data_IF_182162729917
#
_entry.id   IF_182162729917
#
_cell.length_a   1.000
_cell.length_b   1.000
_cell.length_c   1.000
_cell.angle_alpha   90.00
_cell.angle_beta   90.00
_cell.angle_gamma   90.00
#
_symmetry.space_group_name_H-M   'P 1'
#
loop_
_entity.id
_entity.type
_entity.pdbx_description
1 polymer ?
#
# COMPACT_ATOMS: atom_id res chain seq x y z
N UNK A 1 8.60 8.52 5.11
CA UNK A 1 7.58 9.59 5.66
C UNK A 1 8.63 11.53 5.67
N UNK A 2 7.82 12.35 5.16
CA UNK A 2 8.25 13.44 5.34
C UNK A 2 8.10 14.41 6.81
N UNK A 3 9.23 14.31 7.61
CA UNK A 3 9.75 15.11 8.59
C UNK A 3 8.70 16.28 8.86
N UNK A 4 9.29 17.31 7.60
CA UNK A 4 8.86 18.54 7.73
C UNK A 4 7.29 19.06 7.49
N UNK A 5 6.33 17.51 7.27
CA UNK A 5 5.16 17.79 7.29
C UNK A 5 4.12 17.27 8.49
N UNK A 6 5.17 16.90 9.36
CA UNK A 6 4.57 16.16 10.61
C UNK A 6 4.02 17.34 11.53
N UNK A 7 2.90 16.96 12.37
CA UNK A 7 2.32 18.06 12.94
C UNK A 7 2.88 18.31 14.30
N UNK A 8 2.53 18.81 15.24
CA UNK A 8 3.66 18.81 15.87
C UNK A 8 3.33 17.72 17.23
N UNK A 9 2.35 17.20 17.30
CA UNK A 9 1.76 15.97 17.99
C UNK A 9 2.27 14.47 17.47
N UNK A 10 2.42 14.32 16.09
CA UNK A 10 2.81 13.59 15.39
C UNK A 10 4.41 13.23 15.36
N UNK A 11 5.24 14.75 15.51
CA UNK A 11 6.50 14.50 15.81
C UNK A 11 6.66 14.47 17.70
N UNK A 12 6.20 14.54 18.30
CA UNK A 12 6.15 14.22 19.96
C UNK A 12 6.32 12.93 20.14
N UNK A 13 5.18 12.61 19.61
CA UNK A 13 4.97 10.75 19.21
C UNK A 13 6.20 10.13 18.97
N UNK A 14 6.97 10.59 17.04
CA UNK A 14 7.71 9.69 17.25
C UNK A 14 8.86 10.27 17.85
N UNK A 15 9.24 11.30 18.76
CA UNK A 15 10.68 11.44 19.39
C UNK A 15 10.25 10.92 20.91
N UNK A 16 8.54 10.35 21.34
CA UNK A 16 8.51 9.92 22.48
C UNK A 16 9.05 7.93 22.33
N UNK A 17 8.76 6.99 21.02
CA UNK A 17 8.70 6.49 20.81
C UNK A 17 10.63 6.35 19.95
N UNK A 18 11.25 6.98 20.43
CA UNK A 18 12.66 7.16 20.88
C UNK A 18 13.37 7.41 21.63
N UNK A 19 12.63 7.81 22.59
CA UNK A 19 12.71 8.33 24.01
C UNK A 19 13.41 9.30 24.38
N UNK A 20 12.97 10.18 23.45
CA UNK A 20 12.91 11.62 23.64
C UNK A 20 11.76 12.59 24.42
N UNK A 21 11.96 13.37 25.39
CA UNK A 21 10.72 14.01 25.71
C UNK A 21 10.86 15.43 25.96
N UNK A 22 11.94 15.97 26.23
CA UNK A 22 12.47 17.15 26.54
C UNK A 22 12.73 18.54 25.92
N UNK A 23 12.32 18.36 24.18
CA UNK A 23 12.07 18.71 23.29
C UNK A 23 10.37 19.77 23.32
N UNK A 24 10.58 20.63 23.35
CA UNK A 24 9.14 21.72 22.66
C UNK A 24 9.20 22.59 21.82
N UNK A 25 10.17 23.03 21.30
CA UNK A 25 10.06 23.59 19.87
C UNK A 25 10.03 22.58 18.54
N UNK A 26 9.47 22.97 17.60
CA UNK A 26 8.67 22.12 16.66
C UNK A 26 10.25 22.06 15.40
N UNK A 27 10.93 22.93 15.75
CA UNK A 27 12.68 23.10 14.72
C UNK A 27 13.39 22.38 15.16
N UNK A 28 13.66 22.11 17.00
CA UNK A 28 14.23 21.34 17.42
C UNK A 28 13.91 19.38 16.90
N UNK A 29 12.54 19.23 17.15
CA UNK A 29 12.06 18.57 17.58
C UNK A 29 11.89 17.82 15.51
N UNK A 30 11.98 18.32 14.56
CA UNK A 30 12.39 18.43 13.13
C UNK A 30 13.69 17.46 12.77
N UNK A 31 14.63 18.62 13.48
CA UNK A 31 16.35 18.42 13.84
C UNK A 31 16.73 16.93 14.23
N UNK A 32 16.31 17.04 15.47
CA UNK A 32 16.42 15.65 16.29
C UNK A 32 15.83 14.66 15.82
N UNK A 33 14.45 14.52 15.05
CA UNK A 33 14.35 13.20 14.65
C UNK A 33 14.66 12.65 13.76
N UNK A 34 15.63 13.80 12.82
CA UNK A 34 16.35 14.10 11.31
C UNK A 34 17.62 13.11 11.78
N UNK A 35 17.92 13.06 12.84
CA UNK A 35 19.62 12.61 12.86
C UNK A 35 19.31 11.51 14.05
N UNK A 36 18.27 11.20 15.29
CA UNK A 36 17.93 9.81 15.35
C UNK A 36 17.25 8.78 13.71
N UNK A 37 16.91 8.95 13.01
CA UNK A 37 16.49 8.12 11.54
C UNK A 37 18.01 8.14 11.13
N UNK A 38 18.91 8.99 11.12
CA UNK A 38 20.10 8.04 10.42
C UNK A 38 21.09 7.23 11.71
N UNK A 39 20.89 7.42 12.81
CA UNK A 39 21.06 6.62 13.21
C UNK A 39 20.57 5.18 13.81
N UNK A 40 19.46 5.39 13.59
CA UNK A 40 18.08 4.09 12.79
C UNK A 40 18.82 3.01 11.74
N UNK A 41 19.79 3.48 11.25
CA UNK A 41 20.27 3.08 9.93
C UNK A 41 21.50 2.42 10.35
N UNK A 42 22.54 2.52 11.15
CA UNK A 42 23.48 1.59 11.64
C UNK A 42 23.09 0.54 12.21
N UNK A 43 24.03 -0.34 12.43
CA UNK A 43 23.86 -1.96 13.00
C UNK A 43 24.22 -1.70 14.61
N UNK A 44 24.39 -0.83 15.49
CA UNK A 44 24.75 -0.53 16.46
C UNK A 44 23.00 -0.21 17.26
N UNK A 45 22.25 0.36 16.49
CA UNK A 45 21.12 1.15 16.97
C UNK A 45 20.32 -0.07 17.28
N UNK A 46 19.90 -0.19 18.99
CA UNK A 46 19.24 -0.66 19.89
C UNK A 46 17.81 0.21 20.11
N UNK A 47 16.38 -0.02 19.73
CA UNK A 47 15.20 0.98 19.49
C UNK A 47 14.98 0.75 21.43
N UNK A 48 14.12 1.90 22.23
CA UNK A 48 13.81 1.73 23.08
C UNK A 48 12.67 0.78 23.42
N UNK A 49 12.51 0.43 24.57
CA UNK A 49 10.70 -0.17 24.74
C UNK A 49 9.93 0.75 24.64
N UNK A 50 8.72 0.37 23.92
CA UNK A 50 7.99 1.09 23.30
C UNK A 50 6.81 1.60 24.00
N UNK A 51 6.72 3.01 24.47
CA UNK A 51 6.15 3.60 25.05
C UNK A 51 4.98 3.62 25.57
N UNK A 52 3.80 3.31 24.56
CA UNK A 52 2.55 3.70 24.24
C UNK A 52 1.51 1.90 24.78
N UNK A 53 0.64 2.08 25.54
CA UNK A 53 -0.61 1.08 25.23
C UNK A 53 -1.15 1.41 24.40
N UNK A 54 -1.56 -0.58 23.52
CA UNK A 54 -2.34 -0.87 22.41
C UNK A 54 -3.56 0.48 22.67
N UNK A 55 -4.30 0.23 23.59
CA UNK A 55 -5.39 1.32 23.57
C UNK A 55 -5.01 2.99 23.22
N UNK A 56 -3.92 3.54 24.18
CA UNK A 56 -3.72 4.69 23.68
C UNK A 56 -3.35 4.71 22.01
N UNK A 57 -2.81 4.11 21.47
CA UNK A 57 -2.35 3.98 19.89
C UNK A 57 -3.83 3.95 19.23
N UNK A 58 -4.41 2.99 19.67
CA UNK A 58 -5.74 2.68 18.81
C UNK A 58 -6.81 4.36 19.06
N UNK A 59 -6.76 5.14 19.92
CA UNK A 59 -7.75 5.57 19.63
C UNK A 59 -7.41 7.05 19.54
N UNK A 60 -5.97 7.38 19.14
CA UNK A 60 -4.74 8.34 18.38
C UNK A 60 -4.76 7.65 16.92
N UNK A 61 -5.37 6.91 16.51
CA UNK A 61 -5.44 6.52 14.92
C UNK A 61 -6.71 6.03 14.93
N UNK A 62 -7.60 6.44 15.11
CA UNK A 62 -8.82 6.23 14.93
C UNK A 62 -9.31 8.03 15.05
N UNK A 63 -8.95 8.39 15.75
CA UNK A 63 -8.92 9.87 15.61
C UNK A 63 -8.34 10.81 14.10
N UNK A 64 -7.15 10.12 14.14
CA UNK A 64 -6.64 10.07 12.70
C UNK A 64 -7.20 9.84 11.70
N UNK A 65 -7.90 8.94 11.36
CA UNK A 65 -8.52 8.17 10.45
C UNK A 65 -9.60 9.00 10.27
N UNK A 66 -10.22 9.34 10.85
CA UNK A 66 -11.28 10.55 11.23
C UNK A 66 -10.88 11.93 10.43
N UNK A 67 -9.71 12.32 10.95
CA UNK A 67 -9.21 13.85 10.06
C UNK A 67 -8.88 13.59 8.76
N UNK A 68 -8.03 12.18 8.54
CA UNK A 68 -7.72 11.94 7.40
C UNK A 68 -9.06 11.42 6.61
N UNK A 69 -10.26 11.59 6.97
CA UNK A 69 -11.56 11.22 6.02
C UNK A 69 -12.35 12.37 5.98
N UNK A 70 -12.01 13.72 6.50
CA UNK A 70 -12.11 14.92 6.52
C UNK A 70 -11.62 15.49 5.31
N UNK A 71 -9.89 15.40 5.38
CA UNK A 71 -9.13 15.97 4.61
C UNK A 71 -9.44 15.20 3.30
N UNK A 72 -9.58 14.08 3.15
CA UNK A 72 -9.96 13.05 1.88
C UNK A 72 -11.35 13.83 1.28
N UNK A 73 -12.32 14.22 2.10
CA UNK A 73 -13.79 14.68 1.39
C UNK A 73 -13.30 15.96 1.11
N UNK A 74 -12.63 16.62 1.50
CA UNK A 74 -12.38 17.82 1.31
C UNK A 74 -11.55 18.49 0.12
N UNK A 75 -10.40 17.42 -0.29
CA UNK A 75 -9.40 17.50 -1.02
C UNK A 75 -10.27 17.87 -2.72
N UNK A 76 -9.68 18.88 -3.36
CA UNK A 76 -10.34 19.23 -4.52
C UNK A 76 -8.79 19.45 -5.66
N UNK A 77 -7.28 19.36 -4.86
CA UNK A 77 -6.35 19.85 -5.59
C UNK A 77 -6.04 18.76 -6.55
N UNK A 78 -4.65 19.14 -7.36
CA UNK A 78 -3.66 17.87 -7.70
C UNK A 78 -2.54 17.14 -6.38
N UNK A 79 -2.16 16.07 -7.40
CA UNK A 79 -1.19 14.80 -6.66
C UNK A 79 0.24 15.70 -5.89
N UNK A 80 0.22 16.92 -6.90
CA UNK A 80 1.50 17.51 -6.60
C UNK A 80 1.65 18.89 -5.19
N UNK A 81 0.36 18.71 -4.93
CA UNK A 81 -0.32 20.14 -3.90
C UNK A 81 0.04 19.53 -2.80
N UNK A 82 0.52 20.60 -1.70
CA UNK A 82 0.75 20.70 -0.49
C UNK A 82 -0.14 19.91 0.42
N UNK A 83 -0.85 20.15 0.05
CA UNK A 83 -2.54 19.29 0.77
C UNK A 83 -2.36 18.19 0.82
N UNK A 84 -1.78 17.76 -0.59
CA UNK A 84 -1.84 16.27 -0.92
C UNK A 84 -0.57 15.38 -0.07
N UNK A 85 0.38 16.10 -0.33
CA UNK A 85 1.50 15.64 0.17
C UNK A 85 1.32 15.30 1.77
N UNK A 86 0.24 16.58 2.74
CA UNK A 86 -0.25 16.58 4.06
C UNK A 86 -0.83 15.45 4.36
N UNK A 87 -1.74 14.96 3.54
CA UNK A 87 -2.60 13.97 3.31
C UNK A 87 -1.86 12.49 3.06
N UNK A 88 -1.33 12.30 2.42
CA UNK A 88 -0.02 11.37 1.79
C UNK A 88 0.78 11.19 3.09
N UNK A 89 1.50 12.26 4.17
CA UNK A 89 2.54 12.08 4.87
C UNK A 89 1.71 11.49 6.79
N UNK A 90 0.17 12.09 6.90
CA UNK A 90 -0.63 11.75 7.48
C UNK A 90 -1.02 10.44 7.79
N UNK A 91 -1.28 9.85 6.60
CA UNK A 91 -1.41 8.36 5.93
C UNK A 91 -0.17 7.41 6.73
N UNK A 92 0.83 7.50 5.63
CA UNK A 92 2.45 6.92 6.12
C UNK A 92 2.25 7.09 7.74
N UNK A 93 1.98 7.89 8.63
CA UNK A 93 1.88 7.79 9.98
C UNK A 93 1.16 6.92 10.94
N UNK A 94 0.38 7.29 10.31
CA UNK A 94 -1.11 6.22 10.98
C UNK A 94 -0.55 5.04 10.78
N UNK A 95 -0.08 4.28 9.27
CA UNK A 95 0.45 2.87 8.95
C UNK A 95 1.60 2.49 10.04
N UNK A 96 2.73 3.65 10.29
CA UNK A 96 3.52 3.26 10.89
C UNK A 96 3.31 3.29 12.57
N UNK A 97 2.26 3.78 13.13
CA UNK A 97 1.77 3.96 14.21
C UNK A 97 1.13 2.55 14.70
N UNK A 98 0.44 1.92 13.20
CA UNK A 98 -0.43 0.57 13.73
C UNK A 98 0.06 -0.64 13.81
N UNK A 99 1.69 -0.21 12.81
CA UNK A 99 2.73 -1.67 12.57
C UNK A 99 3.38 -1.76 14.24
N UNK A 100 3.54 -1.13 14.72
CA UNK A 100 4.27 -0.47 15.77
C UNK A 100 3.21 -0.98 17.67
N UNK A 101 2.38 -0.78 17.11
CA UNK A 101 1.37 -1.16 18.81
C UNK A 101 1.29 -2.92 18.85
N UNK A 102 1.44 -3.19 19.96
CA UNK A 102 1.27 -4.30 20.43
C UNK A 102 0.22 -5.14 20.99
N UNK A 103 -0.92 -5.61 20.46
CA UNK A 103 -2.17 -5.72 20.74
C UNK A 103 -1.59 -7.23 21.79
N UNK A 104 -1.85 -7.67 22.96
CA UNK A 104 -1.96 -9.17 23.18
C UNK A 104 -3.05 -9.63 22.02
N UNK A 105 -3.15 -11.23 22.63
CA UNK A 105 -4.07 -11.95 21.42
C UNK A 105 -5.45 -11.64 21.35
N UNK A 106 -6.13 -11.26 22.12
CA UNK A 106 -7.88 -11.01 22.12
C UNK A 106 -7.85 -9.48 21.35
N UNK A 107 -6.91 -8.78 21.00
CA UNK A 107 -7.21 -7.69 20.24
C UNK A 107 -6.33 -7.70 18.95
N UNK A 108 -5.71 -8.65 18.50
CA UNK A 108 -5.10 -8.75 17.12
C UNK A 108 -5.63 -8.78 16.18
N UNK A 109 -7.39 -9.15 16.02
CA UNK A 109 -8.29 -8.98 15.07
C UNK A 109 -8.52 -6.97 15.14
N UNK A 110 -8.67 -6.60 16.49
CA UNK A 110 -8.71 -5.33 15.92
C UNK A 110 -7.51 -4.54 15.48
N UNK A 111 -6.24 -4.57 15.65
CA UNK A 111 -5.06 -4.57 15.15
C UNK A 111 -5.31 -4.62 13.36
N UNK A 112 -5.56 -5.15 13.08
CA UNK A 112 -5.80 -6.24 11.86
C UNK A 112 -6.57 -4.84 11.42
N UNK A 113 -8.32 -5.14 11.71
CA UNK A 113 -9.00 -3.77 11.24
C UNK A 113 -8.72 -2.72 10.94
N UNK A 114 -7.65 -2.18 12.16
CA UNK A 114 -7.33 -0.79 12.03
C UNK A 114 -6.50 -0.47 10.37
N UNK A 115 -5.52 -1.49 10.66
CA UNK A 115 -4.56 -1.88 9.61
C UNK A 115 -5.24 -1.53 8.00
N UNK A 116 -6.38 -2.22 8.24
CA UNK A 116 -7.40 -2.48 6.61
C UNK A 116 -7.50 -0.94 6.98
N UNK A 117 -8.10 -0.41 7.98
CA UNK A 117 -9.06 0.83 7.47
C UNK A 117 -7.98 2.42 7.22
N UNK A 118 -6.72 2.12 7.68
CA UNK A 118 -5.64 3.02 7.20
C UNK A 118 -5.38 2.66 6.27
N UNK A 119 -5.14 1.43 5.25
CA UNK A 119 -4.87 1.29 4.00
C UNK A 119 -6.07 1.30 2.76
N UNK A 120 -7.29 1.28 3.70
CA UNK A 120 -8.26 1.01 2.70
C UNK A 120 -7.79 3.04 2.12
N UNK A 121 -7.66 3.58 3.30
CA UNK A 121 -7.79 4.98 3.40
C UNK A 121 -6.17 5.40 2.07
N UNK A 122 -5.13 4.60 2.26
CA UNK A 122 -3.77 4.72 1.15
C UNK A 122 -5.10 4.22 -0.13
N UNK A 123 -5.68 3.55 -0.46
CA UNK A 123 -6.25 3.39 -1.85
C UNK A 123 -7.55 3.95 -2.23
N UNK A 124 -8.50 5.05 -1.09
CA UNK A 124 -9.37 5.84 -1.70
C UNK A 124 -8.63 6.80 -2.40
N UNK A 125 -7.22 7.40 -1.73
CA UNK A 125 -6.13 8.09 -2.88
C UNK A 125 -5.87 7.62 -4.37
N UNK A 126 -6.13 6.61 -4.92
CA UNK A 126 -5.83 5.78 -5.98
C UNK A 126 -6.80 6.12 -6.90
N UNK A 127 -8.26 5.29 -5.67
CA UNK A 127 -9.68 5.67 -6.08
C UNK A 127 -10.54 6.82 -6.68
N UNK A 128 -9.68 8.03 -5.94
CA UNK A 128 -10.27 9.11 -6.27
C UNK A 128 -9.70 9.77 -7.55
N UNK A 129 -8.47 8.82 -8.25
CA UNK A 129 -7.69 9.13 -9.14
C UNK A 129 -8.66 8.60 -10.54
N UNK A 130 -9.63 7.15 -10.54
CA UNK A 130 -10.47 6.86 -11.27
C UNK A 130 -11.79 8.11 -11.58
N UNK A 131 -12.02 8.73 -10.09
CA UNK A 131 -13.52 9.20 -10.78
C UNK A 131 -13.38 10.92 -11.51
N UNK A 132 -12.17 11.36 -11.46
CA UNK A 132 -11.89 12.60 -12.29
C UNK A 132 -11.88 12.12 -13.95
N UNK A 133 -11.31 11.03 -13.95
CA UNK A 133 -11.74 10.17 -15.66
C UNK A 133 -12.78 9.85 -16.10
N UNK A 134 -13.75 9.60 -15.20
CA UNK A 134 -14.67 9.12 -15.33
C UNK A 134 -16.07 9.77 -15.70
N UNK A 135 -15.97 10.95 -15.50
CA UNK A 135 -17.32 11.81 -15.74
C UNK A 135 -16.84 12.17 -17.32
N UNK A 136 -16.01 11.91 -18.59
CA UNK A 136 -16.08 11.99 -19.43
C UNK A 136 -16.32 10.87 -19.96
N UNK A 137 -17.05 9.94 -19.55
CA UNK A 137 -17.74 8.55 -19.79
C UNK A 137 -18.77 8.10 -20.12
N UNK A 138 -19.61 8.64 -19.41
CA UNK A 138 -21.37 8.50 -18.89
C UNK A 138 -22.01 9.33 -18.98
N UNK A 139 -22.14 9.62 -20.43
CA UNK A 139 -23.41 10.31 -20.98
C UNK A 139 -23.47 9.98 -22.22
N UNK A 140 -24.11 8.70 -22.74
CA UNK A 140 -24.29 7.87 -23.62
C UNK A 140 -24.56 6.57 -23.30
N UNK A 141 -26.13 6.93 -23.00
CA UNK A 141 -27.25 5.51 -23.58
C UNK A 141 -28.60 5.77 -22.44
N UNK A 142 -29.71 6.33 -23.05
CA UNK A 142 -31.13 5.29 -22.95
C UNK A 142 -31.50 5.22 -24.34
N UNK A 143 -31.77 4.25 -24.70
CA UNK A 143 -31.94 3.60 -25.78
C UNK A 143 -33.66 3.56 -25.92
N UNK A 144 -34.00 3.68 -27.04
CA UNK A 144 -35.02 3.08 -27.40
C UNK A 144 -36.70 3.69 -27.45
N UNK A 145 -37.42 4.16 -28.16
CA UNK A 145 -39.24 4.50 -27.75
C UNK A 145 -39.48 4.81 -29.35
N UNK A 146 -40.09 4.73 -30.52
CA UNK A 146 -40.63 4.63 -31.35
C UNK A 146 -42.03 5.50 -31.36
N UNK A 147 -42.19 6.39 -32.22
CA UNK A 147 -43.96 6.26 -33.22
C UNK A 147 -44.09 7.60 -33.89
N UNK A 148 -43.91 7.44 -35.16
CA UNK A 148 -45.21 8.09 -36.29
C UNK A 148 -45.27 9.58 -36.29
N UNK A 149 -45.69 10.08 -37.43
CA UNK A 149 -46.67 10.82 -38.61
C UNK A 149 -46.75 11.93 -38.12
N UNK A 150 -46.21 12.48 -39.21
CA UNK A 150 -47.09 14.05 -40.22
C UNK A 150 -48.12 14.69 -39.26
N UNK A 151 -47.42 16.44 -39.88
CA UNK A 151 -48.20 17.08 -40.31
C UNK A 151 -47.82 18.92 -39.91
N UNK A 152 -47.44 19.21 -41.02
CA UNK A 152 -47.22 20.63 -41.64
C UNK A 152 -48.43 21.57 -41.29
N UNK A 153 -48.68 23.18 -41.55
CA UNK A 153 -48.22 24.00 -40.32
C UNK A 153 -49.29 25.33 -40.47
N UNK A 154 -49.34 26.26 -40.08
CA UNK A 154 -48.55 28.07 -41.06
C UNK A 154 -47.80 28.45 -40.20
N UNK A 155 -46.82 28.98 -40.62
CA UNK A 155 -46.75 30.74 -41.39
C UNK A 155 -47.02 31.90 -40.15
N UNK A 156 -45.56 32.40 -40.20
CA UNK A 156 -45.24 33.80 -40.02
C UNK A 156 -44.11 33.99 -39.95
N UNK A 157 -43.63 34.81 -41.30
CA UNK A 157 -43.10 36.23 -41.53
C UNK A 157 -41.72 36.44 -41.03
N UNK A 158 -40.93 36.32 -41.42
CA UNK A 158 -39.57 37.23 -41.61
C UNK A 158 -39.09 38.13 -40.80
N UNK A 159 -37.47 37.72 -39.97
CA UNK A 159 -36.51 38.31 -40.61
C UNK A 159 -34.99 37.92 -40.95
N UNK A 160 -34.11 38.19 -42.19
CA UNK A 160 -33.26 37.34 -42.58
C UNK A 160 -32.31 38.24 -41.84
N UNK A 161 -31.42 37.34 -41.30
CA UNK A 161 -30.17 38.00 -40.74
C UNK A 161 -28.68 36.30 -41.07
N UNK A 162 -28.14 37.01 -42.25
CA UNK A 162 -27.15 36.15 -42.60
C UNK A 162 -25.82 36.51 -40.90
N UNK A 163 -25.89 35.50 -40.82
CA UNK A 163 -24.65 34.99 -40.08
C UNK A 163 -23.67 33.97 -40.36
N UNK A 164 -22.70 34.42 -40.73
CA UNK A 164 -21.46 33.90 -41.64
C UNK A 164 -21.36 32.52 -40.30
N UNK A 165 -21.25 31.74 -41.41
CA UNK A 165 -20.14 30.13 -40.72
C UNK A 165 -18.88 30.69 -39.79
N UNK A 166 -18.64 31.10 -39.27
CA UNK A 166 -17.37 30.96 -39.03
C UNK A 166 -16.38 29.87 -38.37
N UNK A 167 -16.03 28.89 -39.52
CA UNK A 167 -15.49 27.65 -38.79
C UNK A 167 -14.46 28.27 -38.11
N UNK A 168 -14.25 28.38 -36.59
CA UNK A 168 -13.27 28.20 -35.31
C UNK A 168 -12.05 27.49 -35.92
N UNK A 169 -10.95 27.33 -36.18
CA UNK A 169 -9.87 26.73 -36.38
C UNK A 169 -9.08 26.59 -34.99
N UNK A 170 -9.75 25.25 -34.28
CA UNK A 170 -8.95 24.72 -33.13
C UNK A 170 -7.42 24.77 -33.49
N UNK A 171 -6.96 26.24 -32.52
CA UNK A 171 -5.40 26.40 -32.79
C UNK A 171 -4.88 25.47 -31.39
N UNK A 172 -3.99 25.02 -31.79
CA UNK A 172 -3.30 23.31 -30.47
C UNK A 172 -2.78 24.66 -29.59
N UNK A 173 -2.95 24.41 -28.34
CA UNK A 173 -2.89 25.45 -27.29
C UNK A 173 -1.37 25.54 -27.02
N UNK A 174 -0.77 26.99 -27.65
CA UNK A 174 0.95 26.67 -27.82
C UNK A 174 1.27 27.31 -26.27
N UNK A 175 1.83 25.62 -25.61
CA UNK A 175 2.65 25.86 -24.72
C UNK A 175 3.67 26.26 -24.63
N UNK A 176 3.85 27.51 -24.54
CA UNK A 176 4.99 28.43 -24.21
C UNK A 176 6.61 27.67 -23.85
N UNK A 177 7.18 28.04 -25.50
CA UNK A 177 8.15 26.69 -25.25
C UNK A 177 9.28 27.62 -23.92
N UNK A 178 9.52 26.37 -22.94
CA UNK A 178 10.71 27.09 -21.92
C UNK A 178 12.09 26.37 -22.58
N UNK A 179 12.86 27.62 -22.29
CA UNK A 179 14.10 27.55 -22.65
C UNK A 179 14.60 25.99 -22.00
N UNK A 180 15.14 25.90 -22.36
CA UNK A 180 16.35 24.10 -22.28
C UNK A 180 16.91 24.43 -20.99
N UNK A 181 17.54 25.50 -20.68
CA UNK A 181 18.42 25.96 -19.14
C UNK A 181 17.41 26.22 -18.05
N UNK A 182 15.78 26.57 -18.21
CA UNK A 182 14.77 26.67 -17.04
C UNK A 182 14.26 24.78 -17.05
N UNK A 183 15.10 23.64 -17.56
CA UNK A 183 14.11 22.33 -17.51
C UNK A 183 14.89 21.82 -15.96
N UNK A 184 16.15 22.58 -15.34
CA UNK A 184 16.60 21.88 -14.08
C UNK A 184 16.91 20.23 -14.28
N UNK A 185 17.08 19.98 -15.54
CA UNK A 185 18.04 18.90 -15.79
C UNK A 185 18.96 18.71 -15.74
N UNK A 186 20.32 18.05 -15.39
CA UNK A 186 21.71 17.63 -15.93
C UNK A 186 22.20 16.39 -15.77
N UNK A 187 22.78 16.18 -16.38
CA UNK A 187 24.18 15.01 -16.18
C UNK A 187 25.07 14.89 -16.56
N UNK A 188 26.05 14.05 -14.97
CA UNK A 188 27.29 14.64 -14.38
C UNK A 188 28.25 13.84 -15.35
N UNK A 189 27.88 12.74 -16.03
CA UNK A 189 28.60 11.86 -16.53
C UNK A 189 28.93 10.47 -15.74
N UNK A 190 28.26 9.93 -14.75
CA UNK A 190 27.99 9.28 -14.13
C UNK A 190 26.82 8.57 -13.69
N UNK A 191 26.74 7.25 -13.53
CA UNK A 191 25.46 6.20 -12.85
C UNK A 191 25.16 6.57 -12.13
N UNK A 192 25.77 7.13 -11.12
CA UNK A 192 25.17 7.41 -9.63
C UNK A 192 23.93 8.01 -9.60
N UNK A 193 23.47 8.70 -10.34
CA UNK A 193 22.14 9.87 -9.78
C UNK A 193 21.36 9.46 -11.20
N UNK A 194 21.99 9.64 -12.06
CA UNK A 194 21.06 8.77 -13.84
C UNK A 194 21.71 8.27 -14.80
N UNK A 195 21.72 7.15 -14.75
CA UNK A 195 22.42 6.51 -16.33
C UNK A 195 21.76 7.66 -17.45
N UNK A 196 22.63 7.39 -18.55
CA UNK A 196 23.26 8.31 -19.87
C UNK A 196 21.73 8.28 -20.69
N UNK A 197 21.39 6.65 -20.57
CA UNK A 197 20.11 5.93 -21.19
C UNK A 197 18.77 7.00 -20.70
N UNK A 198 18.95 7.21 -19.35
CA UNK A 198 17.35 8.23 -18.05
C UNK A 198 17.32 9.11 -18.72
N UNK A 199 19.21 9.71 -18.32
CA UNK A 199 19.05 11.01 -19.08
C UNK A 199 18.48 11.68 -20.46
N UNK A 200 18.89 11.00 -21.58
CA UNK A 200 18.59 10.83 -23.01
C UNK A 200 17.03 10.71 -23.31
N UNK A 201 16.36 9.74 -22.68
CA UNK A 201 15.13 9.68 -22.38
C UNK A 201 14.45 10.73 -21.82
N UNK A 202 14.76 11.00 -20.94
CA UNK A 202 14.44 12.59 -20.30
C UNK A 202 14.35 13.83 -21.01
N UNK A 203 15.45 14.05 -21.52
CA UNK A 203 15.85 15.59 -22.56
C UNK A 203 14.41 15.24 -23.61
N UNK A 204 14.35 13.76 -24.30
CA UNK A 204 13.65 13.88 -25.32
C UNK A 204 12.16 13.99 -24.75
N UNK A 205 11.85 13.52 -23.72
CA UNK A 205 10.23 13.68 -23.20
C UNK A 205 9.99 15.14 -22.81
N UNK A 206 11.05 15.98 -22.86
CA UNK A 206 10.87 17.34 -22.17
C UNK A 206 10.90 17.80 -23.25
N UNK A 207 11.60 17.84 -24.47
CA UNK A 207 12.08 18.63 -25.82
C UNK A 207 10.59 18.12 -26.45
N UNK A 208 10.06 17.01 -26.57
CA UNK A 208 8.51 16.38 -27.42
C UNK A 208 7.59 17.66 -26.27
N UNK A 209 7.19 17.30 -25.18
CA UNK A 209 6.10 18.33 -24.27
C UNK A 209 6.60 20.01 -24.44
N UNK A 210 7.51 20.28 -24.68
CA UNK A 210 7.60 21.68 -25.18
C UNK A 210 7.83 22.67 -26.27
N UNK A 211 7.89 21.18 -27.30
CA UNK A 211 7.68 21.47 -29.02
C UNK A 211 9.33 22.39 -29.24
N UNK A 212 10.28 22.00 -28.41
CA UNK A 212 11.51 22.25 -29.08
C UNK A 212 11.97 21.51 -29.98
N UNK A 213 12.51 22.19 -30.99
CA UNK A 213 13.48 21.14 -32.55
C UNK A 213 14.67 20.76 -31.41
N UNK A 214 14.76 19.49 -32.33
CA UNK A 214 16.46 18.80 -31.99
C UNK A 214 17.75 19.93 -32.36
N UNK A 215 17.22 20.84 -33.64
CA UNK A 215 18.09 21.80 -33.95
C UNK A 215 18.26 22.77 -32.78
N UNK A 216 17.37 22.88 -31.87
CA UNK A 216 17.40 24.10 -30.64
C UNK A 216 17.62 23.42 -29.65
N UNK A 217 17.53 22.26 -29.19
CA UNK A 217 18.12 21.25 -28.73
C UNK A 217 19.44 21.52 -28.36
N UNK A 218 20.14 20.97 -29.31
CA UNK A 218 21.81 21.17 -29.69
C UNK A 218 22.56 22.32 -29.37
N UNK A 219 21.67 23.43 -30.15
CA UNK A 219 22.40 24.73 -29.70
C UNK A 219 22.36 25.31 -28.10
N UNK A 220 21.48 24.84 -27.80
CA UNK A 220 21.20 25.16 -26.26
C UNK A 220 21.66 23.88 -24.99
N UNK A 221 22.49 22.46 -25.63
CA UNK A 221 22.93 21.53 -25.38
C UNK A 221 23.77 21.66 -23.96
N UNK A 222 25.02 22.66 -24.14
CA UNK A 222 25.96 22.82 -23.09
C UNK A 222 25.17 23.32 -21.88
N UNK A 223 24.10 23.57 -21.45
CA UNK A 223 23.24 23.32 -20.44
C UNK A 223 22.70 22.59 -19.65
N UNK A 224 22.64 21.78 -20.38
CA UNK A 224 22.28 19.73 -20.01
C UNK A 224 23.79 18.88 -18.93
N UNK A 225 25.14 19.89 -19.21
CA UNK A 225 25.79 18.70 -18.48
C UNK A 225 26.63 19.48 -17.55
N UNK A 226 26.90 18.47 -16.74
CA UNK A 226 27.83 19.04 -15.88
C UNK A 226 28.95 18.58 -15.57
N UNK A 227 30.37 18.70 -14.16
CA UNK A 227 31.05 17.74 -14.36
C UNK A 227 32.07 17.18 -15.17
N UNK A 228 31.95 16.10 -15.33
CA UNK A 228 32.74 15.09 -16.06
C UNK A 228 32.16 15.05 -17.72
N UNK A 229 30.75 15.12 -17.72
CA UNK A 229 30.08 15.08 -18.66
C UNK A 229 30.50 16.77 -19.60
N UNK A 230 30.21 17.67 -18.79
CA UNK A 230 30.48 18.98 -19.68
C UNK A 230 32.29 19.22 -19.79
N UNK A 231 33.07 18.69 -19.28
CA UNK A 231 34.15 18.33 -19.78
C UNK A 231 34.45 17.86 -21.08
N UNK A 232 33.91 16.38 -20.90
CA UNK A 232 33.95 15.98 -22.40
C UNK A 232 33.16 16.75 -23.36
N UNK A 233 31.81 17.16 -23.51
CA UNK A 233 30.98 18.05 -23.86
C UNK A 233 31.86 19.04 -25.10
N UNK A 234 32.45 19.67 -24.13
CA UNK A 234 33.08 20.88 -24.36
C UNK A 234 34.47 20.64 -25.42
N UNK A 235 35.12 19.53 -25.19
CA UNK A 235 36.39 18.97 -25.70
C UNK A 235 35.51 18.26 -27.35
N UNK A 236 34.32 17.81 -27.20
CA UNK A 236 33.87 17.03 -28.43
C UNK A 236 32.97 17.91 -29.26
N UNK A 237 32.38 18.71 -28.81
CA UNK A 237 31.11 19.75 -29.43
C UNK A 237 31.25 20.33 -31.00
N UNK A 238 32.41 20.63 -31.76
CA UNK A 238 33.02 20.39 -32.77
C UNK A 238 32.77 19.28 -33.76
N UNK A 239 32.94 18.03 -33.05
CA UNK A 239 32.96 16.44 -33.57
C UNK A 239 31.43 16.19 -34.02
N UNK A 240 30.39 16.99 -33.60
CA UNK A 240 29.03 16.19 -34.04
C UNK A 240 28.49 17.76 -34.81
N UNK A 241 27.13 16.92 -35.56
CA UNK A 241 26.20 18.06 -35.87
C UNK A 241 24.66 18.17 -35.79
N UNK A 242 24.43 17.45 -35.20
CA UNK A 242 23.53 17.27 -34.63
C UNK A 242 23.08 16.68 -33.36
N UNK A 243 21.81 16.53 -32.95
CA UNK A 243 21.45 16.14 -31.29
C UNK A 243 21.63 14.37 -31.65
N UNK A 244 21.49 14.20 -32.62
CA UNK A 244 21.28 12.57 -33.05
C UNK A 244 23.02 11.71 -32.84
N UNK A 245 23.36 12.80 -33.26
CA UNK A 245 24.99 12.67 -33.28
C UNK A 245 25.70 12.60 -31.77
N UNK A 246 25.72 13.46 -31.27
CA UNK A 246 26.21 13.89 -30.12
C UNK A 246 25.34 12.47 -29.14
N UNK A 247 24.54 11.94 -29.22
CA UNK A 247 23.77 11.19 -28.80
C UNK A 247 24.29 9.75 -28.84
N UNK A 248 24.85 9.59 -29.89
CA UNK A 248 25.63 8.17 -30.06
C UNK A 248 27.03 8.62 -29.42
N UNK A 249 27.91 9.69 -29.56
CA UNK A 249 29.15 10.12 -28.90
C UNK A 249 28.91 9.82 -27.16
N UNK A 250 27.95 10.19 -26.48
CA UNK A 250 27.43 10.27 -25.57
C UNK A 250 27.48 8.85 -24.92
N UNK A 251 26.75 7.83 -25.60
CA UNK A 251 26.44 6.64 -25.08
C UNK A 251 27.88 6.04 -25.27
N UNK A 252 28.87 5.94 -26.10
CA UNK A 252 30.26 5.66 -26.55
C UNK A 252 31.30 6.03 -25.57
N UNK A 253 31.07 7.24 -24.83
CA UNK A 253 31.78 7.47 -24.12
C UNK A 253 31.44 7.40 -22.42
N UNK A 254 29.91 7.25 -22.34
CA UNK A 254 29.60 7.04 -21.23
C UNK A 254 28.57 5.74 -20.17
N UNK A 255 28.39 4.83 -21.53
CA UNK A 255 28.35 3.48 -21.28
C UNK A 255 29.40 2.56 -21.44
N UNK A 256 29.66 1.42 -21.04
CA UNK A 256 30.41 0.21 -21.06
C UNK A 256 30.49 -0.56 -21.87
N UNK A 257 31.84 -0.34 -22.67
CA UNK A 257 31.65 -1.61 -24.16
C UNK A 257 30.77 -3.01 -24.48
N UNK A 258 30.80 -3.47 -23.21
CA UNK A 258 30.06 -4.66 -23.14
C UNK A 258 28.26 -4.44 -22.66
N UNK A 259 28.16 -3.47 -22.94
CA UNK A 259 26.75 -2.95 -22.28
C UNK A 259 25.47 -3.73 -22.05
N UNK A 260 24.74 -4.23 -23.52
CA UNK A 260 24.13 -5.08 -24.15
C UNK A 260 23.99 -6.48 -23.41
N UNK A 261 25.49 -7.06 -22.92
CA UNK A 261 25.96 -8.15 -22.39
C UNK A 261 25.21 -7.85 -20.83
N UNK A 262 26.11 -6.95 -20.10
CA UNK A 262 25.81 -6.52 -18.60
C UNK A 262 24.48 -6.44 -18.14
N UNK A 263 23.94 -5.84 -19.39
CA UNK A 263 21.71 -5.24 -19.31
C UNK A 263 21.02 -6.54 -19.60
N UNK A 264 21.66 -7.70 -19.74
CA UNK A 264 21.18 -8.99 -20.45
C UNK A 264 21.25 -9.99 -18.85
N UNK A 265 22.52 -9.69 -18.69
CA UNK A 265 22.24 -10.27 -17.15
C UNK A 265 21.92 -9.58 -16.14
N UNK A 266 21.70 -8.36 -16.20
CA UNK A 266 20.91 -7.85 -15.07
C UNK A 266 19.48 -8.21 -15.42
N UNK A 267 19.02 -8.29 -16.49
CA UNK A 267 17.78 -8.56 -16.61
C UNK A 267 17.47 -9.94 -15.89
N UNK A 268 18.33 -10.81 -16.60
CA UNK A 268 18.10 -12.25 -16.10
C UNK A 268 18.04 -12.12 -14.29
N UNK A 269 18.89 -11.39 -13.63
CA UNK A 269 18.91 -11.58 -11.95
C UNK A 269 17.64 -10.86 -11.41
N UNK A 270 16.57 -9.66 -12.52
CA UNK A 270 15.82 -8.65 -12.11
C UNK A 270 14.59 -9.95 -12.07
N UNK A 271 14.16 -10.12 -10.87
CA UNK A 271 13.28 -11.09 -10.13
C UNK A 271 11.76 -10.15 -9.50
N UNK A 272 11.31 -10.61 -9.78
CA UNK A 272 9.45 -9.94 -9.47
C UNK A 272 9.86 -9.54 -8.02
N UNK A 273 9.36 -8.33 -7.32
CA UNK A 273 9.85 -7.92 -6.05
C UNK A 273 8.65 -8.13 -5.02
N UNK A 274 8.46 -8.78 -3.78
CA UNK A 274 7.69 -9.36 -2.91
C UNK A 274 5.95 -8.61 -2.74
N UNK A 275 6.36 -7.25 -3.14
CA UNK A 275 5.21 -5.97 -3.39
C UNK A 275 5.02 -5.17 -4.04
N UNK A 276 6.02 -5.98 -5.10
CA UNK A 276 5.78 -5.38 -6.82
C UNK A 276 4.55 -5.95 -7.27
N UNK A 277 3.85 -5.47 -8.01
CA UNK A 277 2.32 -6.20 -8.87
C UNK A 277 3.17 -6.67 -10.26
N UNK A 278 2.23 -7.45 -10.88
CA UNK A 278 2.61 -7.86 -12.23
C UNK A 278 2.58 -6.92 -13.07
N UNK A 279 1.71 -5.86 -13.46
CA UNK A 279 1.67 -4.90 -13.98
C UNK A 279 2.98 -3.91 -14.04
N UNK A 280 3.51 -3.42 -12.84
CA UNK A 280 4.36 -3.10 -12.39
C UNK A 280 5.98 -3.46 -13.08
N UNK A 281 6.31 -5.13 -12.63
CA UNK A 281 7.17 -5.66 -12.84
C UNK A 281 7.16 -5.69 -14.63
N UNK A 282 6.05 -5.50 -15.43
CA UNK A 282 6.42 -6.15 -16.84
C UNK A 282 6.35 -4.96 -17.12
N UNK A 283 6.18 -3.60 -16.53
CA UNK A 283 6.71 -2.49 -17.00
C UNK A 283 8.27 -2.20 -17.44
N UNK A 284 8.22 -2.44 -16.09
CA UNK A 284 10.01 -2.43 -15.73
C UNK A 284 10.80 -3.42 -16.83
N UNK A 285 10.53 -4.24 -16.87
CA UNK A 285 11.07 -5.45 -17.46
C UNK A 285 11.02 -4.83 -19.58
N UNK A 286 9.79 -4.75 -19.75
CA UNK A 286 9.50 -3.85 -20.98
C UNK A 286 10.59 -2.93 -21.20
N UNK A 287 10.59 -2.08 -20.13
CA UNK A 287 11.88 -0.65 -20.22
C UNK A 287 13.11 -1.19 -20.25
N UNK A 288 13.74 -2.59 -19.54
CA UNK A 288 14.93 -3.17 -19.55
C UNK A 288 15.08 -3.50 -20.95
N UNK A 289 13.91 -4.05 -21.78
CA UNK A 289 13.95 -4.60 -23.02
C UNK A 289 14.22 -3.61 -24.13
N UNK A 290 13.63 -2.64 -24.05
CA UNK A 290 13.91 -1.69 -24.90
C UNK A 290 15.11 -0.72 -24.86
N UNK A 291 15.71 -1.17 -23.62
CA UNK A 291 17.37 -0.69 -23.59
C UNK A 291 18.47 -1.20 -24.78
N UNK A 292 18.11 -2.17 -25.23
CA UNK A 292 18.80 -3.14 -26.11
C UNK A 292 19.50 -2.12 -27.53
N UNK A 293 20.64 -2.36 -27.67
CA UNK A 293 20.77 -1.91 -28.89
C UNK A 293 20.40 -2.61 -29.86
N UNK A 294 20.41 -4.80 -29.64
CA UNK A 294 19.84 -5.24 -30.56
C UNK A 294 18.57 -5.83 -29.73
N UNK A 295 17.47 -6.15 -30.53
CA UNK A 295 16.06 -6.17 -30.16
C UNK A 295 16.73 -8.02 -29.71
N UNK A 296 15.91 -8.14 -28.75
CA UNK A 296 15.48 -9.44 -28.24
C UNK A 296 14.17 -9.86 -28.33
N UNK A 297 14.09 -11.73 -29.52
CA UNK A 297 13.12 -11.73 -29.56
C UNK A 297 12.09 -12.14 -28.46
N UNK A 298 10.66 -11.98 -28.49
CA UNK A 298 9.38 -11.84 -27.62
C UNK A 298 9.44 -13.00 -27.35
N UNK A 299 9.81 -14.36 -27.85
CA UNK A 299 9.73 -15.61 -27.26
C UNK A 299 10.82 -15.45 -25.37
N UNK A 300 11.62 -15.62 -26.02
CA UNK A 300 12.94 -15.05 -24.95
C UNK A 300 12.95 -14.40 -23.99
N UNK A 301 12.08 -12.90 -24.42
CA UNK A 301 11.97 -11.85 -23.44
C UNK A 301 10.86 -12.92 -22.53
N UNK A 302 9.90 -13.60 -22.93
CA UNK A 302 8.93 -13.48 -22.59
C UNK A 302 9.62 -15.04 -21.31
N UNK A 303 10.04 -15.72 -22.03
CA UNK A 303 11.23 -17.01 -21.14
C UNK A 303 11.64 -16.51 -19.83
N UNK A 304 12.14 -14.80 -20.24
CA UNK A 304 12.81 -14.84 -19.06
C UNK A 304 12.25 -14.26 -17.98
N UNK A 305 10.64 -13.55 -18.35
CA UNK A 305 10.02 -12.86 -17.56
C UNK A 305 9.67 -13.83 -16.80
N UNK A 306 9.14 -14.94 -17.23
CA UNK A 306 8.27 -16.17 -16.72
C UNK A 306 9.13 -17.14 -15.63
N UNK A 307 10.86 -16.64 -15.82
CA UNK A 307 11.29 -17.61 -14.93
C UNK A 307 11.54 -16.87 -13.75
N UNK A 308 11.17 -15.23 -13.88
CA UNK A 308 12.06 -14.14 -13.00
C UNK A 308 10.61 -14.09 -12.56
N UNK A 309 9.08 -14.08 -12.52
CA UNK A 309 8.16 -14.07 -11.42
C UNK A 309 8.15 -14.32 -10.08
N UNK A 310 7.48 -14.09 -9.02
CA UNK A 310 7.62 -14.97 -7.88
C UNK A 310 6.89 -16.51 -7.79
N UNK A 311 7.38 -17.33 -7.09
CA UNK A 311 6.98 -18.15 -7.18
C UNK A 311 5.61 -18.38 -7.12
N UNK A 312 4.67 -17.66 -6.44
CA UNK A 312 3.37 -17.37 -6.57
C UNK A 312 2.32 -17.90 -7.99
N UNK A 313 3.15 -17.00 -8.76
CA UNK A 313 2.83 -16.90 -10.36
C UNK A 313 3.50 -17.99 -10.82
N UNK A 314 4.34 -18.81 -10.40
CA UNK A 314 5.10 -19.69 -11.47
C UNK A 314 4.19 -21.40 -10.78
N UNK A 315 3.98 -21.29 -9.93
CA UNK A 315 3.24 -22.52 -9.13
C UNK A 315 1.89 -22.41 -10.23
N UNK A 316 1.00 -21.35 -10.20
CA UNK A 316 0.21 -21.09 -10.58
C UNK A 316 -0.64 -21.02 -12.16
N UNK A 317 0.79 -20.52 -12.94
CA UNK A 317 0.93 -20.52 -14.25
C UNK A 317 1.46 -21.81 -15.01
N UNK A 318 1.82 -22.75 -14.04
CA UNK A 318 2.62 -23.98 -14.42
C UNK A 318 1.97 -24.67 -15.76
N UNK A 319 0.93 -24.79 -16.32
CA UNK A 319 0.17 -25.72 -17.00
C UNK A 319 -0.41 -24.84 -17.92
N UNK A 320 0.09 -23.50 -18.02
CA UNK A 320 -0.60 -22.49 -18.68
C UNK A 320 0.18 -22.05 -19.97
N UNK A 321 0.13 -22.27 -21.49
CA UNK A 321 0.46 -21.64 -21.97
C UNK A 321 0.73 -20.56 -22.44
N UNK A 322 1.25 -19.97 -22.03
CA UNK A 322 1.59 -18.20 -22.16
C UNK A 322 1.92 -17.92 -23.32
N UNK A 323 2.04 -17.65 -24.48
CA UNK A 323 2.35 -17.10 -25.90
C UNK A 323 2.94 -14.98 -25.63
N UNK A 324 2.49 -14.33 -24.68
CA UNK A 324 1.97 -13.11 -25.16
C UNK A 324 2.26 -12.21 -23.44
N UNK A 325 2.97 -11.50 -23.49
CA UNK A 325 3.40 -10.66 -22.24
C UNK A 325 1.68 -10.04 -22.24
N UNK A 326 0.70 -9.82 -22.82
CA UNK A 326 -0.48 -9.20 -22.47
C UNK A 326 -1.12 -10.23 -21.91
N UNK A 327 -1.20 -11.53 -22.47
CA UNK A 327 -2.11 -12.45 -22.09
C UNK A 327 -1.49 -12.98 -20.20
N UNK A 328 -0.54 -13.15 -20.04
CA UNK A 328 0.50 -12.64 -18.95
C UNK A 328 0.03 -11.95 -17.84
N UNK A 329 -0.41 -10.76 -18.10
CA UNK A 329 -0.71 -9.58 -17.64
C UNK A 329 -2.14 -9.57 -17.37
N UNK A 330 -2.97 -10.01 -18.03
CA UNK A 330 -4.55 -10.45 -17.97
C UNK A 330 -4.55 -11.31 -16.58
N UNK A 331 -3.41 -12.60 -17.17
CA UNK A 331 -4.10 -13.97 -16.21
C UNK A 331 -3.20 -13.18 -14.61
N UNK A 332 -2.14 -12.78 -14.45
CA UNK A 332 -1.01 -12.34 -13.05
C UNK A 332 -2.31 -11.14 -12.24
N UNK A 333 -3.08 -10.85 -13.48
CA UNK A 333 -4.10 -9.20 -12.61
C UNK A 333 -5.40 -10.92 -12.08
N UNK A 334 -5.62 -11.97 -12.82
CA UNK A 334 -7.01 -12.06 -12.22
C UNK A 334 -6.27 -13.42 -10.87
N UNK A 335 -4.99 -13.77 -10.79
CA UNK A 335 -4.11 -14.21 -9.78
C UNK A 335 -4.20 -13.38 -8.86
N UNK A 336 -3.87 -11.99 -8.40
CA UNK A 336 -3.64 -11.03 -7.51
C UNK A 336 -4.94 -10.92 -7.43
N UNK A 337 -5.92 -10.91 -7.98
CA UNK A 337 -7.93 -10.37 -7.28
C UNK A 337 -7.59 -11.58 -6.62
N UNK A 338 -7.95 -12.59 -6.73
CA UNK A 338 -8.05 -14.34 -6.33
C UNK A 338 -7.50 -14.04 -4.76
N UNK A 339 -6.29 -14.21 -4.97
CA UNK A 339 -5.11 -13.82 -4.10
C UNK A 339 -6.21 -13.20 -2.91
N UNK A 340 -6.58 -12.18 -3.36
CA UNK A 340 -6.99 -11.16 -2.62
C UNK A 340 -8.28 -11.57 -1.82
N UNK A 341 -9.25 -12.25 -2.75
CA UNK A 341 -10.37 -12.92 -2.49
C UNK A 341 -10.07 -14.16 -1.37
N UNK A 342 -8.59 -14.84 -1.21
CA UNK A 342 -8.57 -15.90 -0.51
C UNK A 342 -8.42 -15.28 0.57
N UNK A 343 -7.28 -14.30 0.86
CA UNK A 343 -6.69 -13.55 1.77
C UNK A 343 -7.81 -13.15 2.75
N UNK A 344 -9.06 -12.67 2.03
CA UNK A 344 -10.56 -12.11 2.77
C UNK A 344 -11.22 -12.70 3.42
N UNK A 345 -10.98 -14.36 2.81
CA UNK A 345 -12.16 -15.28 2.75
C UNK A 345 -12.13 -15.84 4.31
N UNK A 346 -13.50 -15.51 4.94
CA UNK A 346 -13.67 -15.79 6.49
C UNK A 346 -15.23 -17.07 5.83
N UNK A 347 -14.76 -18.20 7.14
CA UNK A 347 -16.09 -19.05 6.95
C UNK A 347 -17.44 -18.36 7.18
N UNK A 348 -18.37 -19.27 7.13
CA UNK A 348 -19.72 -18.39 6.90
C UNK A 348 -20.05 -18.09 8.67
N UNK A 349 -21.15 -17.52 8.46
CA UNK A 349 -21.05 -16.33 10.20
C UNK A 349 -22.09 -17.75 10.58
N UNK A 350 -22.23 -17.64 12.24
CA UNK A 350 -23.09 -18.48 12.77
C UNK A 350 -24.76 -18.42 12.58
N UNK A 351 -25.28 -19.48 12.49
CA UNK A 351 -26.84 -19.10 12.44
C UNK A 351 -27.26 -17.68 13.26
N UNK A 352 -26.99 -17.48 14.10
CA UNK A 352 -27.60 -16.42 15.08
C UNK A 352 -27.04 -14.98 14.49
N UNK A 353 -25.94 -15.30 13.93
CA UNK A 353 -25.42 -13.75 13.38
C UNK A 353 -25.54 -13.74 11.76
N UNK A 354 -26.73 -14.62 11.05
CA UNK A 354 -27.06 -14.16 9.42
C UNK A 354 -28.38 -13.85 9.45
N UNK A 355 -28.42 -13.00 8.16
CA UNK A 355 -30.28 -12.26 7.93
C UNK A 355 -30.84 -13.98 8.35
N UNK A 356 -30.82 -14.60 7.24
CA UNK A 356 -31.54 -15.90 6.91
C UNK A 356 -30.91 -17.03 8.18
N UNK A 357 -31.37 -17.43 8.90
CA UNK A 357 -31.00 -18.07 9.45
C UNK A 357 -31.28 -19.56 9.35
N UNK A 358 -32.23 -20.10 8.34
CA UNK A 358 -32.51 -21.41 7.92
C UNK A 358 -31.70 -21.82 6.95
N UNK A 359 -31.04 -21.02 5.97
CA UNK A 359 -30.23 -20.65 5.17
C UNK A 359 -28.75 -20.66 5.52
N UNK A 360 -28.52 -20.79 7.02
CA UNK A 360 -27.15 -20.68 7.39
C UNK A 360 -26.15 -22.22 7.17
N UNK A 361 -25.10 -22.27 6.98
CA UNK A 361 -24.62 -23.25 7.19
C UNK A 361 -24.39 -23.84 8.63
N UNK A 362 -24.70 -25.36 8.68
CA UNK A 362 -24.89 -25.99 9.53
C UNK A 362 -24.06 -27.30 9.77
N UNK A 363 -22.79 -27.20 10.46
CA UNK A 363 -21.58 -27.76 10.64
C UNK A 363 -22.71 -29.00 11.34
N UNK A 364 -22.79 -30.01 10.28
CA UNK A 364 -23.25 -31.83 10.65
C UNK A 364 -22.28 -32.12 11.29
N UNK A 365 -22.31 -31.81 12.79
CA UNK A 365 -21.59 -33.30 13.73
C UNK A 365 -22.50 -34.10 13.27
N UNK A 366 -21.72 -35.45 12.40
CA UNK A 366 -22.09 -36.38 12.28
C UNK A 366 -22.66 -37.03 13.73
N UNK A 367 -23.91 -37.26 13.63
CA UNK A 367 -24.88 -37.56 14.40
C UNK A 367 -24.49 -38.78 14.99
N UNK A 368 -23.55 -38.40 16.48
CA UNK A 368 -23.85 -39.38 17.51
C UNK A 368 -25.54 -39.85 17.92
N UNK A 369 -26.25 -40.99 16.46
CA UNK A 369 -27.30 -41.14 16.66
C UNK A 369 -27.29 -41.64 18.52
N UNK A 370 -28.14 -40.88 19.40
CA UNK A 370 -28.35 -41.19 20.61
C UNK A 370 -29.46 -41.70 20.41
N UNK A 371 -29.92 -43.40 19.63
CA UNK A 371 -30.71 -44.60 20.12
C UNK A 371 -31.01 -44.23 21.80
N UNK A 372 -32.38 -44.05 22.01
CA UNK A 372 -32.88 -44.07 23.42
C UNK A 372 -32.58 -45.76 23.60
N UNK A 373 -31.57 -45.36 24.55
CA UNK A 373 -31.69 -46.57 25.30
C UNK A 373 -31.07 -46.30 26.79
N UNK A 374 -31.96 -46.26 27.51
CA UNK A 374 -31.67 -45.81 29.25
C UNK A 374 -31.01 -46.49 30.02
N UNK A 375 -29.60 -46.58 30.26
CA UNK A 375 -29.35 -47.37 31.47
C UNK A 375 -28.37 -46.41 32.59
N UNK A 376 -28.72 -46.76 33.82
CA UNK A 376 -28.68 -45.93 35.02
C UNK A 376 -27.39 -45.03 35.30
N UNK A 377 -28.01 -43.87 35.80
CA UNK A 377 -27.16 -43.15 36.25
C UNK A 377 -25.83 -43.47 37.46
N UNK A 378 -24.83 -43.86 36.69
CA UNK A 378 -23.69 -43.87 37.66
C UNK A 378 -22.59 -42.34 37.17
N UNK A 379 -22.41 -41.72 38.13
CA UNK A 379 -21.50 -40.97 38.47
C UNK A 379 -20.12 -41.04 38.56
N UNK A 380 -19.11 -41.64 37.78
CA UNK A 380 -18.35 -41.95 37.63
C UNK A 380 -17.25 -41.26 36.50
N UNK A 381 -16.06 -40.04 36.88
CA UNK A 381 -15.03 -39.83 36.37
C UNK A 381 -14.33 -38.87 37.96
N UNK A 382 -13.49 -39.85 38.77
CA UNK A 382 -12.81 -39.28 39.71
C UNK A 382 -12.01 -38.38 38.93
N UNK A 383 -11.72 -36.99 39.65
CA UNK A 383 -10.77 -36.31 39.18
C UNK A 383 -9.60 -36.71 40.30
N UNK A 384 -8.59 -37.35 40.10
CA UNK A 384 -7.52 -38.38 40.77
C UNK A 384 -6.59 -37.55 41.33
N UNK A 385 -7.02 -36.13 41.55
CA UNK A 385 -5.69 -35.25 41.91
C UNK A 385 -6.03 -33.59 42.69
N UNK A 386 -7.23 -33.66 42.71
CA UNK A 386 -8.23 -32.84 43.23
C UNK A 386 -8.78 -32.86 44.84
N UNK A 387 -8.10 -32.14 45.92
CA UNK A 387 -8.44 -32.17 47.31
C UNK A 387 -9.56 -31.62 47.37
N UNK A 388 -11.27 -32.06 47.90
CA UNK A 388 -12.10 -31.64 48.42
C UNK A 388 -11.77 -30.75 49.55
N UNK A 389 -12.46 -29.38 49.50
CA UNK A 389 -12.36 -28.04 50.19
C UNK A 389 -13.31 -28.09 51.57
N UNK A 390 -13.98 -29.48 51.45
CA UNK A 390 -14.66 -29.47 52.94
C UNK A 390 -14.27 -30.55 53.78
N UNK A 391 -13.44 -31.58 53.22
CA UNK A 391 -13.03 -32.67 54.25
C UNK A 391 -11.61 -32.72 54.21
N UNK A 392 -10.82 -31.72 53.22
CA UNK A 392 -9.65 -32.05 52.61
C UNK A 392 -9.43 -33.98 52.00
N UNK A 393 -10.04 -34.21 51.91
CA UNK A 393 -9.81 -35.60 51.37
C UNK A 393 -9.62 -35.19 49.99
N UNK A 394 -8.83 -36.57 48.99
CA UNK A 394 -8.76 -36.65 47.47
C UNK A 394 -10.08 -37.04 46.69
N UNK A 395 -10.49 -37.49 45.48
CA UNK A 395 -11.32 -37.92 44.63
C UNK A 395 -12.63 -37.61 44.58
N UNK A 396 -12.89 -36.66 45.13
CA UNK A 396 -14.65 -36.02 45.21
C UNK A 396 -14.20 -34.26 45.18
N UNK A 397 -15.43 -33.42 44.58
CA UNK A 397 -15.09 -32.35 44.63
C UNK A 397 -16.04 -31.93 45.76
N UNK A 398 -15.81 -30.64 46.32
CA UNK A 398 -16.63 -30.20 47.48
C UNK A 398 -18.43 -30.40 47.62
N UNK A 399 -18.50 -29.98 45.74
CA UNK A 399 -20.09 -30.38 45.87
C UNK A 399 -20.31 -32.06 46.34
N UNK A 400 -19.39 -32.81 46.16
CA UNK A 400 -20.21 -34.25 46.19
C UNK A 400 -19.86 -34.93 47.77
N UNK A 401 -19.33 -34.01 48.35
CA UNK A 401 -18.72 -34.43 49.85
C UNK A 401 -19.92 -34.93 50.78
N UNK A 402 -19.63 -35.66 51.27
CA UNK A 402 -20.97 -36.48 52.19
C UNK A 402 -20.44 -36.16 53.49
N UNK A 403 -19.88 -35.23 54.28
CA UNK A 403 -19.68 -35.05 55.44
C UNK A 403 -20.53 -33.63 55.22
N UNK A 404 -20.66 -33.02 57.08
CA UNK A 404 -21.76 -31.38 57.21
C UNK A 404 -20.87 -30.65 56.20
N UNK A 405 -21.20 -29.61 55.30
CA UNK A 405 -20.71 -28.38 54.79
C UNK A 405 -20.01 -27.45 55.85
N UNK A 406 -19.08 -27.10 55.92
CA UNK A 406 -18.17 -26.56 56.14
C UNK A 406 -17.88 -25.36 55.66
N UNK A 407 -17.89 -23.61 56.23
CA UNK A 407 -17.89 -22.55 55.25
C UNK A 407 -16.20 -22.60 55.05
N UNK A 408 -15.88 -22.34 54.20
CA UNK A 408 -14.77 -21.98 53.75
C UNK A 408 -14.58 -21.22 52.20
N UNK A 409 -13.20 -20.32 52.07
CA UNK A 409 -13.57 -18.97 51.15
C UNK A 409 -13.01 -20.03 49.89
N UNK A 410 -13.69 -19.71 49.13
CA UNK A 410 -13.84 -20.49 47.66
C UNK A 410 -12.58 -19.93 46.66
N UNK A 411 -11.72 -18.52 47.42
CA UNK A 411 -10.62 -18.18 46.38
C UNK A 411 -9.80 -18.63 46.78
N UNK A 412 -9.31 -19.07 48.45
CA UNK A 412 -7.85 -19.54 48.92
C UNK A 412 -8.01 -20.53 49.74
N UNK A 413 -9.78 -21.46 49.84
CA UNK A 413 -9.54 -22.18 50.63
C UNK A 413 -9.64 -22.25 52.35
N UNK A 414 -9.49 -21.06 52.69
CA UNK A 414 -9.14 -20.76 54.56
C UNK A 414 -10.93 -21.35 55.08
N UNK A 415 -10.37 -22.01 56.21
CA UNK A 415 -11.86 -22.98 56.58
C UNK A 415 -12.59 -21.82 57.44
N UNK A 416 -13.52 -21.88 57.74
CA UNK A 416 -14.61 -21.17 58.62
C UNK A 416 -15.14 -19.79 58.56
N UNK A 417 -14.59 -19.40 56.99
CA UNK A 417 -14.61 -17.83 56.27
C UNK A 417 -15.84 -17.94 54.93
N UNK A 418 -15.96 -17.16 54.26
CA UNK A 418 -17.01 -16.99 52.91
C UNK A 418 -15.76 -16.17 52.33
N UNK A 419 -16.14 -15.89 51.01
CA UNK A 419 -15.58 -14.58 50.51
C UNK A 419 -15.35 -13.63 50.98
N UNK A 420 -16.26 -13.38 51.46
CA UNK A 420 -16.80 -11.79 51.76
C UNK A 420 -16.23 -11.45 53.63
N UNK A 421 -15.81 -12.74 54.00
CA UNK A 421 -15.56 -12.75 55.26
C UNK A 421 -13.97 -12.85 55.59
N UNK A 422 -13.70 -13.40 54.44
CA UNK A 422 -12.11 -13.80 54.28
C UNK A 422 -11.26 -12.73 54.49
N UNK A 423 -10.15 -12.36 55.44
CA UNK A 423 -9.16 -11.56 55.65
C UNK A 423 -8.18 -11.39 54.27
N UNK A 424 -8.05 -12.60 53.54
CA UNK A 424 -7.13 -12.67 52.56
C UNK A 424 -7.68 -12.12 51.12
N UNK A 425 -9.11 -12.44 51.15
CA UNK A 425 -9.71 -11.69 50.02
C UNK A 425 -10.32 -10.88 49.98
N UNK A 426 -10.48 -10.08 51.34
CA UNK A 426 -11.54 -9.05 51.15
C UNK A 426 -10.54 -7.70 51.73
N UNK A 427 -10.37 -7.01 50.67
CA UNK A 427 -9.43 -5.88 50.51
C UNK A 427 -8.03 -6.07 49.20
N UNK A 428 -8.02 -4.97 48.73
CA UNK A 428 -6.79 -5.19 47.44
C UNK A 428 -5.53 -5.04 48.51
N UNK A 429 -4.82 -6.86 48.64
CA UNK A 429 -3.65 -6.95 48.89
C UNK A 429 -2.84 -7.03 48.00
N UNK A 430 -1.84 -5.63 48.09
CA UNK A 430 -0.69 -5.80 46.89
C UNK A 430 0.11 -7.03 47.44
N UNK A 431 0.54 -7.82 46.49
CA UNK A 431 1.64 -8.51 46.30
C UNK A 431 2.85 -7.93 46.08
N UNK A 432 4.05 -7.83 47.26
CA UNK A 432 5.21 -7.32 47.52
C UNK A 432 5.48 -8.80 47.92
N UNK A 433 6.52 -9.70 47.28
CA UNK A 433 7.70 -9.85 47.77
C UNK A 433 8.43 -10.93 46.17
#
# INVERSE_FOLDING_TARGET
MEINRLSKDELAYELKVRGVTDITTVSEMRSTLRHLRRLERTLDYVPPSYPFTFAEDKAAIESNIDEITQLITDFSNTMTSPEFKKIATKIAHSISRTNRSQPNASLASEKSQLLVQTKVKQFHKNAKSVKSDVDYLTASDQDSGDCSTNSDPPTRTGLSTHMLQQTIPVSPTLVKPVAVAKWNLHYNGDNRNMSVNAFIERVEEMRVARGISKENLFQSALDLFREKALIWYRANRTSYRDWDELVVGLREEFQPPDYDEKLLDEVKRRTQGSNESIGIYLSVMATLFSRFTHKISQAKQLKIIMRNLLPFYQTQLALVDITSTTQLLKLGRQLEARRTSVELYAPPPTRNRTLEPDLAYIQTQLASTSVDSRPPKSSGRTPANKTCWNCNRSGHFSKDCTQPKKKHCYKCGEPDVTVATCRRCTGNFRRTH
#
